data_IF_472728281757
#
_entry.id   IF_472728281757
#
_cell.length_a   1.000
_cell.length_b   1.000
_cell.length_c   1.000
_cell.angle_alpha   90.00
_cell.angle_beta   90.00
_cell.angle_gamma   90.00
#
_symmetry.space_group_name_H-M   'P 1'
#
loop_
_entity.id
_entity.type
_entity.pdbx_description
1 polymer ?
#
# COMPACT_ATOMS: atom_id res chain seq x y z
N UNK A 1 -12.34 7.17 2.20
CA UNK A 1 -11.54 6.11 2.33
C UNK A 1 -10.64 6.10 2.34
N UNK A 2 -9.69 5.76 3.47
CA UNK A 2 -8.13 5.59 3.64
C UNK A 2 -7.87 4.22 3.45
N UNK A 3 -6.28 4.15 2.89
CA UNK A 3 -5.59 3.03 3.26
C UNK A 3 -4.54 2.91 3.36
N UNK A 4 -3.94 2.36 4.49
CA UNK A 4 -2.30 2.02 4.44
C UNK A 4 -1.71 0.94 3.37
N UNK A 5 -1.06 1.33 2.88
CA UNK A 5 -0.19 0.10 1.99
C UNK A 5 1.12 0.28 2.37
N UNK A 6 1.50 -1.21 2.66
CA UNK A 6 3.05 -1.27 3.23
C UNK A 6 3.37 -2.51 2.98
N UNK A 7 4.79 -2.30 2.44
CA UNK A 7 5.59 -3.16 1.11
C UNK A 7 7.01 -3.05 2.05
N UNK A 8 7.79 -4.45 1.20
CA UNK A 8 9.16 -4.45 1.53
C UNK A 8 10.10 -4.14 0.28
N UNK A 9 11.07 -2.84 0.30
CA UNK A 9 12.04 -3.52 -0.80
C UNK A 9 13.56 -3.64 0.04
N UNK A 10 14.15 -4.56 -0.57
CA UNK A 10 15.04 -5.24 0.15
C UNK A 10 15.24 -5.24 1.82
N UNK A 11 15.79 -5.21 2.81
CA UNK A 11 15.64 -4.86 4.08
C UNK A 11 14.72 -3.60 4.59
N UNK A 12 14.69 -3.32 3.92
CA UNK A 12 13.34 -1.77 4.14
C UNK A 12 11.69 -1.57 4.50
N UNK A 13 11.16 -1.23 5.18
CA UNK A 13 9.47 -1.15 5.04
C UNK A 13 9.16 -0.34 4.77
N UNK A 14 8.17 0.00 3.67
CA UNK A 14 7.88 1.27 3.52
C UNK A 14 6.07 1.46 3.50
N UNK A 15 5.64 2.54 3.71
CA UNK A 15 4.69 2.67 4.37
C UNK A 15 3.65 3.96 3.35
N UNK A 16 2.77 4.15 3.19
CA UNK A 16 1.87 4.96 1.92
C UNK A 16 0.59 4.88 2.10
N UNK A 17 0.01 6.14 2.68
CA UNK A 17 -1.42 6.39 2.72
C UNK A 17 -2.30 6.92 1.38
N UNK A 18 -3.27 6.54 1.40
CA UNK A 18 -4.02 6.71 0.36
C UNK A 18 -5.61 6.65 0.05
N UNK A 19 -6.08 7.29 -0.61
CA UNK A 19 -7.56 7.71 -1.08
C UNK A 19 -7.99 6.91 -2.15
N UNK A 20 -7.20 6.66 -3.04
CA UNK A 20 -7.46 6.05 -4.11
C UNK A 20 -6.93 4.89 -4.47
N UNK A 21 -7.20 3.30 -4.16
CA UNK A 21 -6.06 2.23 -4.35
C UNK A 21 -6.21 1.54 -5.37
N UNK A 22 -6.99 1.96 -6.14
CA UNK A 22 -6.98 1.38 -7.72
C UNK A 22 -5.40 1.67 -8.32
N UNK A 23 -5.57 2.97 -8.09
CA UNK A 23 -4.15 3.71 -9.03
C UNK A 23 -2.60 2.87 -8.37
N UNK A 24 -2.70 2.43 -6.81
CA UNK A 24 -1.61 2.36 -6.23
C UNK A 24 -1.41 0.35 -6.31
N UNK A 25 -2.14 -0.30 -6.42
CA UNK A 25 -2.43 -1.58 -7.07
C UNK A 25 -1.55 -1.57 -8.25
N UNK A 26 -2.16 -1.32 -8.95
CA UNK A 26 -1.35 -1.01 -10.45
C UNK A 26 0.20 -0.68 -10.28
N UNK A 27 0.84 0.12 -9.87
CA UNK A 27 1.89 0.49 -10.00
C UNK A 27 2.63 -0.29 -8.85
N UNK A 28 2.12 -1.12 -8.09
CA UNK A 28 2.41 -2.09 -6.95
C UNK A 28 2.21 -3.46 -7.40
N UNK A 29 1.71 -3.69 -8.28
CA UNK A 29 1.48 -5.11 -8.41
C UNK A 29 2.44 -6.48 -8.31
N UNK A 30 3.38 -6.26 -8.29
CA UNK A 30 4.68 -6.60 -8.76
C UNK A 30 5.41 -7.51 -7.20
N UNK A 31 4.85 -6.81 -6.08
CA UNK A 31 5.58 -6.32 -5.05
C UNK A 31 4.80 -6.93 -4.27
N UNK A 32 5.40 -7.32 -2.63
CA UNK A 32 4.20 -8.11 -1.32
C UNK A 32 3.82 -6.84 -0.63
N UNK A 33 2.65 -7.06 -1.04
CA UNK A 33 1.81 -5.81 -0.54
C UNK A 33 1.28 -6.68 0.73
N UNK A 34 1.09 -5.51 1.96
CA UNK A 34 -0.02 -5.51 3.06
C UNK A 34 -0.64 -4.35 2.83
N UNK A 35 -1.67 -4.75 2.83
CA UNK A 35 -2.97 -3.64 2.95
C UNK A 35 -4.10 -3.39 4.00
N UNK A 36 -3.96 -2.16 4.49
CA UNK A 36 -5.15 -1.98 5.35
C UNK A 36 -5.68 -1.12 5.03
N UNK A 37 -7.58 -1.51 5.49
CA UNK A 37 -8.54 -0.50 4.95
C UNK A 37 -8.53 -0.04 6.23
N UNK A 38 -8.03 1.47 6.80
CA UNK A 38 -8.47 2.52 7.80
C UNK A 38 -10.20 2.86 8.38
N UNK A 39 -10.60 2.75 9.50
CA UNK A 39 -11.46 2.72 10.08
C UNK A 39 -11.47 4.35 9.95
N UNK A 40 -12.72 5.03 9.23
CA UNK A 40 -13.07 6.62 9.11
C UNK A 40 -13.93 6.85 10.06
#
# INVERSE_FOLDING_TARGET
MIYLVTFCEGEEVWYIFAKDFEKIIRDLLDRNLIVVKLPG
#
